data_IF_153817781035
#
_entry.id   IF_153817781035
#
_cell.length_a   1.000
_cell.length_b   1.000
_cell.length_c   1.000
_cell.angle_alpha   90.00
_cell.angle_beta   90.00
_cell.angle_gamma   90.00
#
_symmetry.space_group_name_H-M   'P 1'
#
loop_
_entity.id
_entity.type
_entity.pdbx_description
1 polymer ?
#
# COMPACT_ATOMS: atom_id res chain seq x y z
N UNK A 1 -10.53 -8.00 -4.34
CA UNK A 1 -11.60 -9.01 -3.26
C UNK A 1 -10.99 -8.99 -1.93
N UNK A 2 -9.13 -8.70 -1.04
CA UNK A 2 -8.50 -9.05 -0.46
C UNK A 2 -9.38 -8.49 1.10
N UNK A 3 -9.44 -6.95 0.75
CA UNK A 3 -9.89 -6.56 2.14
C UNK A 3 -11.57 -6.71 2.24
N UNK A 4 -12.24 -7.44 1.68
CA UNK A 4 -13.26 -8.47 1.99
C UNK A 4 -13.72 -9.31 3.24
N UNK A 5 -12.28 -10.44 2.73
CA UNK A 5 -11.67 -11.21 3.03
C UNK A 5 -10.85 -11.42 4.51
N UNK A 6 -10.15 -10.53 4.42
CA UNK A 6 -9.86 -9.73 5.75
C UNK A 6 -10.82 -9.14 7.08
N UNK A 7 -12.17 -8.81 6.09
CA UNK A 7 -12.59 -8.01 7.24
C UNK A 7 -13.71 -9.33 7.83
N UNK A 8 -13.53 -10.09 7.13
CA UNK A 8 -14.77 -11.35 7.45
C UNK A 8 -14.31 -12.43 7.96
N UNK A 9 -12.71 -12.90 7.73
CA UNK A 9 -11.93 -13.96 8.46
C UNK A 9 -11.38 -13.28 9.58
N UNK A 10 -11.61 -14.06 11.02
CA UNK A 10 -10.69 -13.64 12.32
C UNK A 10 -9.43 -14.47 12.06
N UNK A 11 -9.17 -15.19 10.84
CA UNK A 11 -8.08 -16.24 11.30
C UNK A 11 -7.06 -15.61 10.36
N UNK A 12 -7.06 -14.47 9.63
CA UNK A 12 -5.95 -13.45 8.85
C UNK A 12 -5.94 -12.24 9.94
N UNK A 13 -4.50 -12.47 10.40
CA UNK A 13 -3.85 -11.47 10.98
C UNK A 13 -3.04 -9.69 10.52
N UNK A 14 -2.36 -10.36 9.66
CA UNK A 14 -1.87 -8.98 9.25
C UNK A 14 -3.03 -9.18 7.26
N UNK A 15 -2.62 -7.74 6.56
CA UNK A 15 -2.24 -8.08 4.94
C UNK A 15 -1.22 -7.07 4.71
N UNK A 16 -0.65 -7.63 3.72
CA UNK A 16 -0.10 -6.83 2.94
C UNK A 16 -0.60 -6.30 1.54
N UNK A 17 -0.25 -4.84 1.90
CA UNK A 17 -0.43 -3.67 1.08
C UNK A 17 0.28 -3.10 0.37
N UNK A 18 0.42 -3.17 -1.03
CA UNK A 18 1.78 -2.48 -1.95
C UNK A 18 0.88 -1.54 -3.13
N UNK A 19 1.70 -0.63 -3.30
CA UNK A 19 1.84 0.45 -4.66
C UNK A 19 2.53 0.26 -5.58
N UNK A 20 2.39 0.08 -6.65
CA UNK A 20 3.43 0.03 -8.04
C UNK A 20 2.74 0.73 -8.99
N UNK A 21 3.84 1.11 -9.79
CA UNK A 21 3.93 1.87 -10.94
C UNK A 21 4.60 1.46 -11.88
N UNK A 22 4.25 1.66 -13.23
CA UNK A 22 4.57 0.81 -14.33
C UNK A 22 5.92 1.86 -14.58
N UNK A 23 6.79 1.35 -15.05
CA UNK A 23 7.82 2.46 -15.61
C UNK A 23 8.45 1.26 -17.09
N UNK A 24 9.01 2.44 -18.35
CA UNK A 24 9.15 1.44 -19.13
C UNK A 24 11.09 1.08 -18.83
N UNK A 25 11.34 0.27 -18.84
CA UNK A 25 12.91 -0.64 -18.60
C UNK A 25 13.93 -0.23 -19.62
N UNK A 26 15.41 -0.25 -19.24
CA UNK A 26 15.92 0.37 -20.57
C UNK A 26 15.64 -1.03 -21.97
N UNK A 27 15.42 -2.00 -21.96
CA UNK A 27 14.56 -3.35 -23.02
C UNK A 27 13.69 -2.54 -23.76
N UNK A 28 12.48 -1.41 -23.28
CA UNK A 28 11.55 -1.05 -24.02
C UNK A 28 10.12 -1.99 -23.08
N UNK A 29 10.58 -2.87 -22.07
CA UNK A 29 9.90 -3.85 -21.39
C UNK A 29 9.04 -2.95 -20.12
N UNK A 30 7.92 -3.04 -19.84
CA UNK A 30 6.89 -2.48 -18.80
C UNK A 30 7.00 -3.54 -17.22
N UNK A 31 7.96 -3.16 -16.43
CA UNK A 31 8.24 -3.36 -15.27
C UNK A 31 7.38 -2.58 -14.37
N UNK A 32 7.04 -3.78 -13.03
CA UNK A 32 6.10 -3.30 -11.66
C UNK A 32 7.02 -2.80 -11.27
N UNK A 33 7.20 -1.48 -10.88
CA UNK A 33 7.86 -0.86 -9.23
C UNK A 33 7.21 -0.47 -8.26
N UNK A 34 7.71 -1.46 -7.16
CA UNK A 34 6.86 -1.11 -5.92
C UNK A 34 7.08 -0.05 -5.14
N UNK A 35 6.28 1.05 -5.18
CA UNK A 35 6.59 2.87 -4.51
C UNK A 35 6.03 2.79 -3.21
N UNK A 36 5.25 1.90 -2.50
CA UNK A 36 4.80 1.84 -1.47
C UNK A 36 4.44 0.41 -0.63
N UNK A 37 5.18 0.21 0.55
CA UNK A 37 4.77 -1.05 0.85
C UNK A 37 4.36 -1.36 2.26
N UNK A 38 2.89 -1.36 2.51
CA UNK A 38 2.71 -1.32 4.46
C UNK A 38 1.93 -2.86 5.00
N UNK A 39 2.92 -3.45 5.92
CA UNK A 39 2.18 -4.32 6.27
C UNK A 39 0.38 -3.82 7.63
N UNK A 40 -0.52 -4.58 7.33
CA UNK A 40 -1.52 -3.73 8.31
C UNK A 40 -2.21 -4.87 8.77
N UNK A 41 -2.08 -4.59 10.46
CA UNK A 41 -2.41 -5.60 11.26
C UNK A 41 -3.99 -5.34 11.57
N UNK A 42 -4.70 -6.53 12.22
CA UNK A 42 -5.79 -6.07 12.30
C UNK A 42 -6.32 -5.00 13.06
N UNK A 43 -5.80 -4.97 14.30
CA UNK A 43 -5.81 -3.72 15.29
C UNK A 43 -6.08 -2.25 14.32
N UNK A 44 -5.07 -2.11 13.98
CA UNK A 44 -4.76 -0.90 12.74
C UNK A 44 -5.82 -1.18 11.64
N UNK A 45 -6.44 -1.84 11.29
CA UNK A 45 -7.73 -2.41 10.34
C UNK A 45 -8.96 -1.93 11.10
N UNK A 46 -8.77 -2.36 11.90
CA UNK A 46 -10.26 -2.08 12.77
C UNK A 46 -10.35 -0.33 13.01
N UNK A 47 -9.49 0.65 13.24
CA UNK A 47 -9.10 2.18 13.52
C UNK A 47 -9.83 2.78 12.36
N UNK A 48 -10.02 1.78 11.07
CA UNK A 48 -10.02 3.12 9.78
C UNK A 48 -11.69 3.14 9.71
N UNK A 49 -12.10 3.95 9.28
CA UNK A 49 -13.46 4.59 9.76
C UNK A 49 -14.14 4.07 7.83
N UNK A 50 -14.34 2.69 7.96
CA UNK A 50 -15.10 2.68 6.58
C UNK A 50 -16.34 2.88 6.53
N UNK A 51 -17.08 3.41 7.14
CA UNK A 51 -18.06 4.23 7.18
C UNK A 51 -18.59 5.25 6.10
N UNK A 52 -17.32 6.49 6.69
CA UNK A 52 -16.63 7.30 5.67
C UNK A 52 -15.61 7.77 4.87
N UNK A 53 -15.86 6.40 3.99
CA UNK A 53 -14.61 5.95 3.39
C UNK A 53 -14.05 7.14 2.32
N UNK A 54 -15.16 7.92 1.83
CA UNK A 54 -15.05 9.47 1.28
C UNK A 54 -14.04 9.99 1.08
N UNK A 55 -13.94 10.24 2.94
CA UNK A 55 -13.15 11.01 3.56
C UNK A 55 -11.62 10.97 4.01
N UNK A 56 -11.49 9.67 3.50
CA UNK A 56 -10.42 9.07 3.67
C UNK A 56 -9.55 9.14 2.45
N UNK A 57 -8.08 9.85 3.11
CA UNK A 57 -7.10 10.07 2.09
C UNK A 57 -6.48 9.07 2.38
N UNK A 58 -6.18 7.99 1.23
CA UNK A 58 -5.11 7.13 1.35
C UNK A 58 -3.75 7.16 1.18
N UNK A 59 -3.04 8.29 0.62
CA UNK A 59 -1.88 8.44 1.40
C UNK A 59 -1.29 8.69 2.65
N UNK A 60 -2.16 9.61 3.36
CA UNK A 60 -1.99 9.57 4.38
C UNK A 60 -2.53 8.29 5.80
N UNK A 61 -3.69 7.36 5.22
CA UNK A 61 -4.25 6.29 5.43
C UNK A 61 -2.59 5.15 5.63
N UNK A 62 -2.59 5.10 4.24
CA UNK A 62 -0.96 4.47 3.99
C UNK A 62 0.12 4.76 4.95
N UNK A 63 0.80 5.99 4.80
CA UNK A 63 1.45 6.87 6.19
C UNK A 63 1.23 5.87 7.28
N UNK A 64 -0.16 6.02 7.86
CA UNK A 64 -0.49 5.84 9.27
C UNK A 64 0.06 4.53 9.72
N UNK A 65 -0.12 3.21 8.08
CA UNK A 65 0.57 2.05 8.28
C UNK A 65 1.78 1.95 8.01
N UNK A 66 2.58 3.01 7.87
CA UNK A 66 4.25 3.05 8.12
C UNK A 66 4.25 2.72 6.63
N UNK A 67 3.53 2.95 5.13
CA UNK A 67 3.82 2.73 4.74
C UNK A 67 5.19 4.16 3.53
N UNK A 68 5.99 4.19 3.33
CA UNK A 68 7.19 5.30 3.27
C UNK A 68 6.67 5.71 2.01
N UNK A 69 6.10 6.79 1.51
CA UNK A 69 5.77 7.28 0.10
C UNK A 69 6.65 8.38 -0.20
N UNK A 70 7.84 8.53 -0.98
CA UNK A 70 8.97 8.95 -1.08
C UNK A 70 9.51 9.20 -2.27
N UNK A 71 9.40 10.37 -2.60
CA UNK A 71 9.87 11.26 -4.09
C UNK A 71 11.54 11.30 -4.11
N UNK A 72 12.17 11.02 -4.96
CA UNK A 72 13.32 11.70 -5.78
C UNK A 72 13.70 13.17 -6.08
N UNK A 73 14.93 13.73 -5.96
CA UNK A 73 14.65 14.99 -6.08
C UNK A 73 14.11 15.57 -7.87
N UNK A 74 13.46 14.92 -8.58
CA UNK A 74 12.93 14.85 -9.93
C UNK A 74 11.84 14.37 -9.80
N UNK A 75 10.79 14.56 -8.41
CA UNK A 75 9.71 14.08 -8.46
C UNK A 75 9.11 12.38 -8.63
N UNK A 76 10.46 11.79 -8.59
CA UNK A 76 9.99 10.56 -9.08
C UNK A 76 9.73 9.28 -7.32
N UNK A 77 8.65 8.74 -7.21
CA UNK A 77 8.33 7.89 -6.41
C UNK A 77 9.85 6.70 -6.21
N UNK A 78 10.70 6.97 -5.11
CA UNK A 78 11.08 5.97 -4.73
C UNK A 78 11.13 4.27 -5.14
N UNK A 79 11.66 3.63 -5.26
CA UNK A 79 11.32 2.32 -5.41
C UNK A 79 11.37 1.20 -3.99
N UNK A 80 10.71 0.58 -3.47
CA UNK A 80 10.99 -0.06 -2.79
C UNK A 80 10.65 -1.71 -2.32
N UNK A 81 11.34 -2.18 -1.61
CA UNK A 81 11.86 -3.89 -1.13
C UNK A 81 10.20 -4.18 -0.80
N UNK A 82 9.91 -5.48 -1.20
CA UNK A 82 8.68 -5.59 -0.85
C UNK A 82 8.53 -6.41 0.72
N UNK A 83 7.50 -6.83 1.39
CA UNK A 83 8.12 -7.76 2.59
C UNK A 83 8.50 -9.00 1.96
N UNK A 84 9.42 -10.23 2.64
CA UNK A 84 9.81 -11.20 2.16
C UNK A 84 8.43 -12.60 2.70
#
# INVERSE_FOLDING_TARGET
MIGHNFSVSSDIRSVAVSAHTQRCGSTGQLADEYVAVAEIDRDSWNQVDCANIRAIDPAELLRRFGAKLEADPRGMLKVQQRFD
#
